data_IF_542273476736
#
_entry.id   IF_542273476736
#
_cell.length_a   1.000
_cell.length_b   1.000
_cell.length_c   1.000
_cell.angle_alpha   90.00
_cell.angle_beta   90.00
_cell.angle_gamma   90.00
#
_symmetry.space_group_name_H-M   'P 1'
#
loop_
_entity.id
_entity.type
_entity.pdbx_description
1 polymer ?
#
# COMPACT_ATOMS: atom_id res chain seq x y z
N UNK A 1 -8.67 -6.22 -18.17
CA UNK A 1 -8.84 -4.46 -17.83
C UNK A 1 -7.54 -4.11 -16.61
N UNK A 2 -7.51 -2.69 -16.65
CA UNK A 2 -6.32 -2.38 -16.25
C UNK A 2 -6.63 -2.04 -14.86
N UNK A 3 -5.74 -2.06 -13.53
CA UNK A 3 -5.71 -1.49 -12.26
C UNK A 3 -4.75 -0.70 -12.58
N UNK A 4 -5.15 0.51 -10.82
CA UNK A 4 -4.34 1.55 -10.67
C UNK A 4 -3.67 1.19 -9.12
N UNK A 5 -2.70 1.84 -9.18
CA UNK A 5 -1.95 1.75 -7.72
C UNK A 5 -2.12 3.23 -6.89
N UNK A 6 -2.49 2.98 -5.68
CA UNK A 6 -2.40 4.15 -4.88
C UNK A 6 -1.26 4.39 -3.84
N UNK A 7 -0.42 5.12 -4.71
CA UNK A 7 1.39 5.34 -4.15
C UNK A 7 1.55 6.79 -3.82
N UNK A 8 1.68 7.45 -2.67
CA UNK A 8 2.54 8.84 -1.88
C UNK A 8 3.50 9.03 -3.16
N UNK A 9 4.01 7.94 -3.88
CA UNK A 9 6.19 8.01 -4.15
C UNK A 9 5.62 7.02 -5.26
N UNK A 10 6.06 7.33 -6.14
CA UNK A 10 6.60 6.19 -7.45
C UNK A 10 8.04 5.33 -6.57
N UNK A 11 8.28 4.23 -7.08
CA UNK A 11 9.33 3.31 -6.85
C UNK A 11 10.52 3.62 -6.67
N UNK A 12 11.38 4.15 -7.80
CA UNK A 12 12.13 4.94 -8.36
C UNK A 12 12.25 5.89 -6.66
N UNK A 13 11.59 6.70 -6.63
CA UNK A 13 11.76 7.94 -5.69
C UNK A 13 11.90 7.85 -4.04
N UNK A 14 10.87 6.78 -3.88
CA UNK A 14 11.06 5.21 -2.40
C UNK A 14 12.40 5.04 -2.34
N UNK A 15 13.17 4.77 -3.44
CA UNK A 15 14.32 3.73 -3.26
C UNK A 15 15.06 5.32 -3.15
N UNK A 16 14.84 6.51 -3.76
CA UNK A 16 16.30 7.12 -3.71
C UNK A 16 16.19 8.42 -2.53
N UNK A 17 14.80 8.13 -1.76
CA UNK A 17 14.72 8.88 -0.96
C UNK A 17 15.43 9.03 0.62
N UNK A 18 15.84 7.66 0.59
CA UNK A 18 16.45 7.17 2.02
C UNK A 18 15.99 7.65 3.01
N UNK A 19 15.04 6.42 3.32
CA UNK A 19 14.12 6.53 5.08
C UNK A 19 13.02 5.33 5.00
N UNK A 20 12.21 5.26 5.62
CA UNK A 20 11.02 4.68 6.20
C UNK A 20 9.85 4.97 4.91
N UNK A 21 9.53 4.01 4.54
CA UNK A 21 8.06 3.68 3.64
C UNK A 21 7.34 3.40 3.99
N UNK A 22 6.26 3.62 3.92
CA UNK A 22 5.08 2.80 4.86
C UNK A 22 3.89 3.68 3.89
N UNK A 23 2.85 2.53 4.34
CA UNK A 23 1.16 2.68 3.38
C UNK A 23 0.96 3.87 3.39
N UNK A 24 0.09 4.29 1.91
CA UNK A 24 -0.20 5.52 1.75
C UNK A 24 -1.17 6.23 2.66
N UNK A 25 -1.51 7.44 2.76
CA UNK A 25 -2.54 7.94 3.80
C UNK A 25 -4.23 7.14 3.10
N UNK A 26 -4.71 6.83 3.85
CA UNK A 26 -5.93 6.63 3.97
C UNK A 26 -7.30 7.35 2.99
N UNK A 27 -7.20 8.55 3.28
CA UNK A 27 -7.42 9.54 2.68
C UNK A 27 -7.19 9.61 1.19
N UNK A 28 -6.03 9.62 1.10
CA UNK A 28 -5.50 9.74 -0.55
C UNK A 28 -5.92 8.41 -1.32
N UNK A 29 -5.74 7.28 -0.30
CA UNK A 29 -6.38 6.78 -1.40
C UNK A 29 -8.24 6.26 -1.60
N UNK A 30 -8.71 6.96 -0.86
CA UNK A 30 -9.97 7.10 -1.05
C UNK A 30 -10.46 8.06 -1.94
N UNK A 31 -9.50 8.91 -1.77
CA UNK A 31 -9.56 9.99 -2.99
C UNK A 31 -9.39 9.47 -4.69
N UNK A 32 -8.50 8.72 -4.53
CA UNK A 32 -8.21 8.03 -5.53
C UNK A 32 -9.17 6.92 -5.96
N UNK A 33 -9.91 6.19 -5.02
CA UNK A 33 -11.05 5.41 -5.25
C UNK A 33 -11.96 5.98 -5.78
N UNK A 34 -12.32 7.14 -5.45
CA UNK A 34 -13.34 8.11 -5.62
C UNK A 34 -13.48 8.48 -7.16
N UNK A 35 -12.34 9.08 -7.79
CA UNK A 35 -11.95 9.65 -8.70
C UNK A 35 -11.69 8.39 -10.05
N UNK A 36 -11.22 7.09 -10.00
CA UNK A 36 -11.57 6.16 -10.80
C UNK A 36 -12.32 4.98 -10.41
N UNK A 37 -13.17 4.14 -12.10
CA UNK A 37 -14.00 3.40 -11.92
C UNK A 37 -13.38 1.87 -11.82
N UNK A 38 -11.49 1.88 -11.98
CA UNK A 38 -10.95 0.58 -11.84
C UNK A 38 -10.46 0.58 -10.82
N UNK A 39 -10.26 -1.38 -10.50
CA UNK A 39 -9.63 -1.71 -9.61
C UNK A 39 -8.79 -0.67 -8.85
N UNK A 40 -8.48 -0.34 -7.33
CA UNK A 40 -7.51 -0.01 -7.24
C UNK A 40 -6.72 -0.70 -5.60
N UNK A 41 -5.52 -0.81 -5.72
CA UNK A 41 -4.69 -1.26 -5.42
C UNK A 41 -3.83 -0.44 -4.28
N UNK A 42 -3.41 -0.75 -2.89
CA UNK A 42 -2.83 -0.29 -2.32
C UNK A 42 -1.61 -1.18 -1.56
N UNK A 43 -0.40 -0.43 -1.50
CA UNK A 43 0.58 -1.43 -0.59
C UNK A 43 0.55 -1.29 0.94
N UNK A 44 1.14 -2.50 1.77
CA UNK A 44 1.10 -2.34 2.85
C UNK A 44 2.58 -2.84 3.11
N UNK A 45 3.15 -2.75 4.67
CA UNK A 45 4.20 -3.31 4.71
C UNK A 45 4.52 -4.34 4.68
N UNK A 46 5.58 -5.33 4.42
CA UNK A 46 5.50 -6.87 4.90
C UNK A 46 5.83 -7.12 6.73
N UNK A 47 4.42 -7.96 6.65
CA UNK A 47 4.18 -8.29 8.62
C UNK A 47 3.48 -7.36 9.13
N UNK A 48 3.49 -5.97 8.54
CA UNK A 48 2.13 -4.65 9.13
C UNK A 48 0.82 -5.45 9.25
N UNK A 49 0.62 -6.19 9.85
CA UNK A 49 -1.11 -6.64 9.65
C UNK A 49 -1.67 -5.73 9.50
N UNK A 50 -1.86 -4.72 10.50
CA UNK A 50 -2.49 -3.18 10.94
C UNK A 50 -2.74 -2.80 9.46
N UNK A 51 -1.84 -2.51 9.01
CA UNK A 51 -1.81 -1.70 7.78
C UNK A 51 -2.84 -2.57 7.14
N UNK A 52 -2.78 -3.74 6.53
CA UNK A 52 -3.75 -4.57 5.65
C UNK A 52 -5.33 -4.61 6.36
N UNK A 53 -5.15 -4.59 8.23
CA UNK A 53 -6.65 -4.21 8.35
C UNK A 53 -7.13 -2.75 8.18
N UNK A 54 -6.58 -1.57 7.78
CA UNK A 54 -7.18 -0.47 7.42
C UNK A 54 -7.30 -0.38 6.30
N UNK A 55 -6.57 -1.11 5.29
CA UNK A 55 -6.61 -1.08 3.67
C UNK A 55 -8.02 -2.06 3.61
N UNK A 56 -8.48 -3.13 4.07
CA UNK A 56 -9.27 -3.92 4.02
C UNK A 56 -10.84 -2.80 4.78
N UNK A 57 -10.79 -2.34 5.87
CA UNK A 57 -11.64 -1.52 6.35
C UNK A 57 -11.89 -0.09 5.47
N UNK A 58 -11.00 0.41 4.45
CA UNK A 58 -11.51 1.30 3.59
C UNK A 58 -11.60 0.45 2.22
N UNK A 59 -12.47 -1.09 2.37
CA UNK A 59 -12.58 -1.70 1.16
C UNK A 59 -11.60 -1.39 0.19
N UNK A 60 -10.76 -1.79 -0.04
CA UNK A 60 -9.67 -1.40 -1.63
C UNK A 60 -9.80 -2.52 -2.40
N UNK A 61 -9.51 -2.67 -3.72
CA UNK A 61 -9.40 -4.26 -3.98
C UNK A 61 -9.04 -4.92 -4.45
N UNK A 62 -7.22 -4.77 -3.92
CA UNK A 62 -6.11 -5.10 -3.65
C UNK A 62 -5.10 -5.12 -2.78
N UNK A 63 -4.95 -5.89 -1.99
CA UNK A 63 -3.38 -5.27 -0.67
C UNK A 63 -2.35 -5.85 -1.41
N UNK A 64 -0.82 -5.16 -1.85
CA UNK A 64 0.01 -5.65 -1.97
C UNK A 64 1.13 -5.27 -0.82
N UNK A 65 1.18 -6.82 0.11
CA UNK A 65 2.33 -7.08 0.44
C UNK A 65 3.82 -6.75 0.04
N UNK A 66 4.73 -5.53 0.35
CA UNK A 66 5.59 -5.16 -0.49
C UNK A 66 7.05 -4.71 0.10
N UNK A 67 8.01 -5.81 -0.65
CA UNK A 67 9.32 -5.29 -0.08
C UNK A 67 9.92 -3.71 -0.79
N UNK A 68 9.14 -2.91 -1.35
CA UNK A 68 9.35 -1.82 -2.15
C UNK A 68 9.14 -0.48 -0.63
N UNK A 69 8.04 -1.02 0.20
CA UNK A 69 8.02 -0.59 1.65
C UNK A 69 9.69 -1.09 2.41
N UNK A 70 9.57 0.06 3.55
CA UNK A 70 10.72 -0.87 4.70
C UNK A 70 9.71 -1.60 5.31
N UNK A 71 10.19 -2.52 5.36
CA UNK A 71 9.62 -4.05 6.40
C UNK A 71 9.36 -3.55 7.71
N UNK A 72 8.27 -4.24 8.04
CA UNK A 72 7.73 -3.56 9.83
C UNK A 72 8.17 -5.18 10.49
N UNK A 73 8.19 -5.86 10.28
CA UNK A 73 8.85 -7.21 10.21
C UNK A 73 9.80 -7.95 9.48
N UNK A 74 11.34 -7.92 10.03
CA UNK A 74 12.46 -8.57 9.09
C UNK A 74 12.57 -10.34 9.25
N UNK A 75 11.52 -10.97 9.95
CA UNK A 75 11.18 -12.46 10.20
C UNK A 75 9.72 -12.63 9.77
N UNK A 76 8.76 -12.48 9.71
CA UNK A 76 7.71 -12.54 9.32
C UNK A 76 6.64 -11.78 8.32
N UNK A 77 6.15 -12.67 7.46
CA UNK A 77 4.85 -12.37 6.19
C UNK A 77 3.72 -11.95 7.13
N UNK A 78 2.53 -11.40 6.25
CA UNK A 78 1.42 -11.20 6.94
C UNK A 78 0.82 -12.63 6.74
N UNK A 79 0.19 -13.55 7.61
CA UNK A 79 -0.53 -15.02 7.80
C UNK A 79 -1.53 -14.41 6.66
N UNK A 80 -1.83 -14.61 5.25
CA UNK A 80 -2.77 -14.43 4.02
C UNK A 80 -3.92 -15.48 4.35
#
# INVERSE_FOLDING_TARGET
GGAVMALKRIPADIRQAGGISRMSDPKMIKNIQAAVSIPVMAKCRIGHFVEAQILEAIEIDYIDESEVLSPADDVYHIDK
#
